data_IF_482023880991
#
_entry.id   IF_482023880991
#
_cell.length_a   1.000
_cell.length_b   1.000
_cell.length_c   1.000
_cell.angle_alpha   90.00
_cell.angle_beta   90.00
_cell.angle_gamma   90.00
#
_symmetry.space_group_name_H-M   'P 1'
#
loop_
_entity.id
_entity.type
_entity.pdbx_description
1 polymer ?
#
# COMPACT_ATOMS: atom_id res chain seq x y z
N UNK A 1 -11.66 -11.77 4.17
CA UNK A 1 -11.27 -13.15 4.20
C UNK A 1 -9.74 -13.19 4.77
N UNK A 2 -9.18 -14.36 5.18
CA UNK A 2 -7.68 -14.12 4.85
C UNK A 2 -7.03 -14.64 3.47
N UNK A 3 -8.08 -15.12 2.92
CA UNK A 3 -7.46 -15.42 1.36
C UNK A 3 -7.61 -13.76 0.76
N UNK A 4 -8.79 -13.06 1.17
CA UNK A 4 -8.60 -12.03 0.21
C UNK A 4 -7.48 -11.20 0.30
N UNK A 5 -7.25 -10.82 1.68
CA UNK A 5 -6.13 -10.24 1.97
C UNK A 5 -5.02 -10.86 1.69
N UNK A 6 -4.72 -12.42 1.42
CA UNK A 6 -3.68 -12.75 0.46
C UNK A 6 -3.66 -12.77 -0.95
N UNK A 7 -4.96 -12.25 -1.19
CA UNK A 7 -4.84 -11.79 -2.97
C UNK A 7 -4.92 -10.54 -3.15
N UNK A 8 -4.81 -9.54 -2.28
CA UNK A 8 -4.51 -8.18 -1.99
C UNK A 8 -2.86 -7.62 -2.53
N UNK A 9 -2.39 -8.73 -1.31
CA UNK A 9 -0.96 -8.93 -1.34
C UNK A 9 -0.46 -9.26 -2.58
N UNK A 10 -0.75 -10.92 -2.85
CA UNK A 10 -0.40 -11.18 -4.31
C UNK A 10 -0.38 -9.82 -5.31
N UNK A 11 -1.67 -9.32 -5.42
CA UNK A 11 -2.04 -8.50 -6.32
C UNK A 11 -0.76 -6.94 -6.79
N UNK A 12 -0.88 -6.68 -5.19
CA UNK A 12 0.61 -5.52 -5.27
C UNK A 12 1.75 -5.88 -5.74
N UNK A 13 2.38 -7.41 -5.33
CA UNK A 13 3.67 -8.05 -5.58
C UNK A 13 3.89 -8.20 -7.24
N UNK A 14 2.85 -8.68 -7.76
CA UNK A 14 2.46 -8.62 -9.44
C UNK A 14 1.98 -7.60 -10.01
N UNK A 15 1.70 -6.66 -9.39
CA UNK A 15 1.63 -5.25 -10.02
C UNK A 15 3.32 -4.52 -9.92
N UNK A 16 3.87 -4.04 -8.86
CA UNK A 16 4.87 -3.75 -8.84
C UNK A 16 6.34 -4.82 -9.33
N UNK A 17 5.65 -5.90 -9.78
CA UNK A 17 7.02 -6.45 -10.86
C UNK A 17 6.94 -6.76 -12.35
N UNK A 18 5.12 -6.01 -12.60
CA UNK A 18 5.35 -6.21 -13.89
C UNK A 18 4.16 -4.87 -14.70
N UNK A 19 4.05 -4.47 -13.69
CA UNK A 19 3.25 -3.32 -14.33
C UNK A 19 4.08 -1.71 -13.91
N UNK A 20 3.76 -1.58 -12.80
CA UNK A 20 5.00 -0.16 -12.39
C UNK A 20 4.89 -0.42 -10.76
N UNK A 21 6.21 0.40 -10.61
CA UNK A 21 6.22 0.73 -8.73
C UNK A 21 5.48 1.55 -8.22
N UNK A 22 5.37 1.55 -7.23
CA UNK A 22 4.67 2.25 -6.27
C UNK A 22 5.48 3.56 -5.97
N UNK A 23 4.77 4.84 -5.19
CA UNK A 23 5.57 5.67 -4.56
C UNK A 23 6.02 5.68 -3.47
N UNK A 24 5.19 4.18 -2.30
CA UNK A 24 5.83 3.53 -0.95
C UNK A 24 5.96 2.20 -1.54
N UNK A 25 7.15 1.76 -0.38
CA UNK A 25 7.46 0.25 -0.59
C UNK A 25 6.71 -0.24 0.97
N UNK A 26 5.77 -0.83 0.81
CA UNK A 26 5.04 -1.06 2.13
C UNK A 26 5.21 -2.57 2.45
N UNK A 27 5.48 -2.73 3.18
CA UNK A 27 5.58 -4.41 3.59
C UNK A 27 4.48 -5.38 3.63
N UNK A 28 4.57 -6.34 3.37
CA UNK A 28 3.53 -7.49 3.56
C UNK A 28 2.47 -7.53 4.71
N UNK A 29 3.19 -7.07 6.03
CA UNK A 29 2.79 -6.90 6.84
C UNK A 29 1.60 -6.03 6.95
N UNK A 30 2.61 -4.33 6.52
CA UNK A 30 1.57 -3.53 6.87
C UNK A 30 0.49 -3.47 5.93
N UNK A 31 0.16 -4.09 4.84
CA UNK A 31 -0.63 -4.21 3.70
C UNK A 31 -1.44 -5.24 3.98
N UNK A 32 -1.29 -6.53 5.32
CA UNK A 32 -1.85 -6.83 5.48
C UNK A 32 -3.06 -6.05 6.61
N UNK A 33 -2.23 -5.68 7.66
CA UNK A 33 -2.63 -4.71 8.49
C UNK A 33 -3.50 -3.94 8.17
N UNK A 34 -3.27 -3.32 6.83
CA UNK A 34 -4.68 -1.99 6.51
C UNK A 34 -5.50 -2.69 5.62
N UNK A 35 -5.75 -3.81 5.20
CA UNK A 35 -6.57 -4.24 4.86
C UNK A 35 -7.70 -5.40 5.40
N UNK A 36 -7.07 -5.55 6.91
CA UNK A 36 -8.20 -5.96 8.19
C UNK A 36 -8.63 -4.76 8.67
N UNK A 37 -8.15 -3.92 8.59
CA UNK A 37 -8.49 -2.56 9.53
C UNK A 37 -9.29 -1.32 8.78
N UNK A 38 -9.13 -1.19 7.77
CA UNK A 38 -10.00 -0.73 6.72
C UNK A 38 -11.43 -1.00 6.45
N UNK A 39 -12.63 -0.21 7.50
CA UNK A 39 -13.69 -0.55 6.98
C UNK A 39 -14.23 -0.90 6.23
N UNK A 40 -14.29 -0.34 4.77
CA UNK A 40 -14.73 -0.49 3.76
C UNK A 40 -13.91 -1.29 2.82
N UNK A 41 -14.43 -2.19 1.38
CA UNK A 41 -13.51 -2.94 0.42
C UNK A 41 -13.23 -1.33 -0.25
N UNK A 42 -11.44 -1.78 -0.70
CA UNK A 42 -10.88 -1.42 -1.76
C UNK A 42 -10.69 -1.84 -2.91
N UNK A 43 -11.91 -1.96 -3.83
CA UNK A 43 -11.78 -3.46 -4.99
C UNK A 43 -12.01 -2.05 -6.23
N UNK A 44 -11.94 -2.25 -7.07
CA UNK A 44 -12.20 -2.12 -8.45
C UNK A 44 -12.25 -2.69 -9.55
N UNK A 45 -12.32 -2.14 -11.03
CA UNK A 45 -12.30 -3.24 -12.18
C UNK A 45 -10.65 -3.68 -12.75
N UNK A 46 -10.61 -4.74 -13.19
CA UNK A 46 -9.08 -4.86 -13.80
C UNK A 46 -8.66 -3.98 -14.78
N UNK A 47 -7.82 -3.25 -13.94
CA UNK A 47 -6.74 -2.78 -14.96
C UNK A 47 -5.52 -2.59 -16.15
N UNK A 48 -5.25 -4.15 -15.62
CA UNK A 48 -4.28 -4.82 -16.21
C UNK A 48 -4.37 -6.10 -16.70
N UNK A 49 -4.05 -6.51 -17.60
CA UNK A 49 -4.43 -7.98 -18.16
C UNK A 49 -3.55 -9.43 -18.15
N UNK A 50 -3.29 -8.93 -16.16
CA UNK A 50 -2.41 -9.95 -15.50
C UNK A 50 -2.93 -10.49 -14.55
N UNK A 51 -3.17 -11.81 -14.95
CA UNK A 51 -3.63 -12.77 -13.54
C UNK A 51 -3.24 -13.19 -12.45
N UNK A 52 -3.72 -13.18 -11.32
CA UNK A 52 -3.25 -13.98 -10.22
C UNK A 52 -2.89 -15.51 -10.39
N UNK A 53 -2.12 -15.86 -9.84
CA UNK A 53 -1.69 -17.57 -10.00
C UNK A 53 -2.48 -18.40 -8.40
N UNK A 54 -2.72 -17.70 -7.47
CA UNK A 54 -2.84 -18.36 -5.91
C UNK A 54 -4.50 -18.64 -5.34
N UNK A 55 -4.63 -16.94 -5.00
CA UNK A 55 -6.18 -16.60 -4.59
C UNK A 55 -7.52 -16.32 -6.00
N UNK A 56 -7.48 -17.68 -6.87
CA UNK A 56 -8.15 -17.01 -7.76
C UNK A 56 -9.72 -17.44 -7.35
N UNK A 57 -11.00 -17.26 -8.08
CA UNK A 57 -12.32 -17.05 -8.56
C UNK A 57 -13.03 -16.99 -6.59
N UNK A 58 -12.33 -15.86 -6.09
CA UNK A 58 -12.91 -15.55 -4.84
C UNK A 58 -14.68 -14.93 -4.90
N UNK A 59 -15.40 -15.26 -4.17
CA UNK A 59 -16.89 -14.99 -4.36
C UNK A 59 -16.98 -13.57 -4.05
N UNK A 60 -16.38 -12.68 -3.65
CA UNK A 60 -16.78 -11.19 -3.78
C UNK A 60 -16.28 -10.49 -4.64
N UNK A 61 -14.76 -11.19 -5.45
CA UNK A 61 -13.89 -10.78 -5.97
C UNK A 61 -14.37 -10.94 -7.45
N UNK A 62 -14.95 -10.06 -8.75
CA UNK A 62 -15.35 -10.33 -10.30
C UNK A 62 -14.17 -10.20 -10.82
N UNK A 63 -13.25 -10.79 -10.62
CA UNK A 63 -11.85 -11.09 -11.95
C UNK A 63 -11.01 -11.53 -11.36
N UNK A 64 -9.78 -11.98 -12.02
CA UNK A 64 -9.11 -12.76 -11.62
C UNK A 64 -7.56 -11.80 -12.22
N UNK A 65 -7.97 -10.41 -12.55
CA UNK A 65 -6.74 -9.74 -13.01
C UNK A 65 -6.60 -9.08 -12.15
N UNK A 66 -5.34 -8.57 -12.31
CA UNK A 66 -4.80 -6.85 -11.30
C UNK A 66 -6.15 -5.71 -11.31
N UNK A 67 -5.93 -5.73 -10.26
CA UNK A 67 -7.17 -4.07 -9.61
C UNK A 67 -6.31 -3.07 -9.36
N UNK A 68 -5.27 -2.34 -10.11
CA UNK A 68 -4.30 -1.44 -10.23
C UNK A 68 -4.55 -0.30 -9.34
N UNK A 69 -6.03 0.32 -9.61
CA UNK A 69 -6.51 1.58 -9.14
C UNK A 69 -6.69 1.11 -7.39
N UNK A 70 -6.99 -0.22 -7.10
CA UNK A 70 -7.38 -0.26 -6.00
C UNK A 70 -6.27 -0.67 -5.15
N UNK A 71 -5.28 -1.13 -5.73
CA UNK A 71 -3.92 -1.32 -5.13
C UNK A 71 -3.22 0.44 -4.97
N UNK A 72 -2.92 0.82 -5.48
CA UNK A 72 -2.58 2.39 -5.69
C UNK A 72 -3.68 3.09 -4.40
N UNK A 73 -4.90 2.97 -3.98
CA UNK A 73 -5.68 3.46 -3.41
C UNK A 73 -5.21 3.14 -1.70
N UNK A 74 -4.63 1.97 -1.72
CA UNK A 74 -4.63 1.71 -0.17
C UNK A 74 -2.55 1.61 0.04
N UNK A 75 -1.76 1.04 -1.52
CA UNK A 75 -0.40 1.44 -0.90
C UNK A 75 -0.13 2.36 -0.76
N UNK A 76 -0.08 3.53 -2.35
CA UNK A 76 -0.05 5.19 -2.49
C UNK A 76 -0.61 6.26 -1.67
N UNK A 77 -1.79 5.71 -1.15
CA UNK A 77 -3.26 6.52 -0.29
C UNK A 77 -3.13 6.07 1.10
N UNK A 78 -3.75 5.09 1.42
CA UNK A 78 -4.12 5.07 3.15
C UNK A 78 -3.04 5.27 3.70
N UNK A 79 -2.07 4.32 3.31
CA UNK A 79 -0.95 3.48 3.72
C UNK A 79 0.45 4.67 3.40
N UNK A 80 0.47 5.02 2.39
CA UNK A 80 1.65 5.76 2.16
C UNK A 80 1.61 7.78 2.22
N UNK A 81 0.28 7.59 2.67
CA UNK A 81 0.12 9.46 3.06
C UNK A 81 -0.77 8.88 4.54
N UNK A 82 -0.42 7.95 5.28
CA UNK A 82 -0.86 7.52 6.51
C UNK A 82 -0.94 8.67 7.92
N UNK A 83 -0.10 9.38 7.63
CA UNK A 83 -0.07 10.19 8.53
C UNK A 83 -0.94 11.87 8.47
N UNK A 84 -1.31 12.21 6.45
CA UNK A 84 -2.14 13.26 6.03
C UNK A 84 -3.50 12.58 6.85
N UNK A 85 -4.10 11.08 5.99
CA UNK A 85 -5.13 10.54 6.81
C UNK A 85 -5.68 10.69 8.05
N UNK A 86 -4.57 10.45 8.46
CA UNK A 86 -4.84 10.64 10.32
C UNK A 86 -5.54 12.09 10.28
N UNK A 87 -4.34 13.06 10.40
CA UNK A 87 -4.63 14.40 10.70
C UNK A 87 -6.37 14.47 10.53
N UNK A 88 -6.62 14.07 9.01
CA UNK A 88 -7.53 14.86 8.66
C UNK A 88 -9.04 14.03 9.36
N UNK A 89 -9.03 12.87 9.82
CA UNK A 89 -9.70 11.72 10.97
C UNK A 89 -9.92 12.12 11.96
N UNK A 90 -8.84 12.86 12.74
CA UNK A 90 -9.10 13.06 13.97
C UNK A 90 -9.81 14.36 13.97
N UNK A 91 -9.53 15.41 13.10
CA UNK A 91 -9.90 16.76 12.72
C UNK A 91 -11.42 16.62 12.78
N UNK A 92 -11.65 15.43 11.72
CA UNK A 92 -13.58 15.45 11.79
C UNK A 92 -13.83 14.46 13.26
N UNK A 93 -13.26 13.76 13.81
CA UNK A 93 -13.69 13.40 14.84
C UNK A 93 -14.40 11.46 14.61
N UNK A 94 -13.23 11.09 13.63
CA UNK A 94 -13.91 9.60 12.75
C UNK A 94 -13.35 8.66 14.09
N UNK A 95 -13.61 7.76 14.87
CA UNK A 95 -13.50 6.67 15.20
C UNK A 95 -13.15 5.65 14.65
N UNK A 96 -12.00 4.61 15.18
CA UNK A 96 -11.86 3.47 14.79
C UNK A 96 -10.38 3.57 13.51
N UNK A 97 -10.11 4.54 13.62
CA UNK A 97 -8.70 4.58 12.66
C UNK A 97 -7.54 5.19 13.14
N UNK A 98 -7.81 4.51 14.34
CA UNK A 98 -6.15 4.60 15.66
C UNK A 98 -5.03 3.91 15.50
N UNK A 99 -5.13 2.99 14.64
CA UNK A 99 -3.79 2.12 13.55
C UNK A 99 -3.31 2.87 13.15
N UNK A 100 -3.20 4.12 12.15
CA UNK A 100 -2.90 4.93 10.72
C UNK A 100 -1.53 5.43 12.00
N UNK A 101 -1.91 6.03 13.20
CA UNK A 101 -0.66 6.43 13.83
C UNK A 101 0.52 5.46 14.23
N UNK A 102 0.21 4.13 13.75
CA UNK A 102 1.37 2.79 14.40
C UNK A 102 2.12 2.90 12.91
N UNK A 103 1.37 2.92 11.58
CA UNK A 103 2.07 3.76 10.09
C UNK A 103 3.12 4.01 10.24
N UNK A 104 2.38 5.47 10.66
CA UNK A 104 3.02 7.02 10.38
C UNK A 104 4.34 6.57 11.32
N UNK A 105 4.67 5.82 12.31
CA UNK A 105 5.77 5.98 13.21
C UNK A 105 6.59 5.04 12.89
N UNK A 106 6.27 4.24 11.79
CA UNK A 106 7.33 3.15 11.21
C UNK A 106 7.79 4.14 9.56
N UNK A 107 6.74 4.83 9.36
CA UNK A 107 7.43 5.83 8.33
C UNK A 107 8.47 6.72 8.27
N UNK A 108 8.35 7.69 9.41
CA UNK A 108 9.63 8.51 9.82
C UNK A 108 10.28 8.06 10.13
N UNK A 109 10.27 6.69 10.53
CA UNK A 109 12.07 5.82 10.59
C UNK A 109 12.58 6.00 9.63
N UNK A 110 11.77 5.21 8.30
CA UNK A 110 12.62 4.70 7.08
C UNK A 110 12.73 5.97 6.35
N UNK A 111 11.98 7.18 6.74
CA UNK A 111 12.78 8.89 5.98
C UNK A 111 14.09 8.97 5.72
N UNK A 112 14.99 8.35 6.90
CA UNK A 112 15.97 8.32 7.21
C UNK A 112 16.86 7.85 5.85
N UNK A 113 16.37 7.12 5.12
CA UNK A 113 17.18 5.44 4.19
C UNK A 113 17.41 6.43 2.90
N UNK A 114 17.29 8.07 2.31
CA UNK A 114 17.20 8.78 1.45
C UNK A 114 18.60 8.25 -0.02
N UNK A 115 19.70 8.04 0.78
CA UNK A 115 20.80 7.59 0.14
C UNK A 115 20.51 5.91 -0.42
N UNK A 116 19.88 5.59 -0.34
CA UNK A 116 19.80 3.67 -1.09
C UNK A 116 19.18 4.29 -2.03
N UNK A 117 18.83 5.39 -2.77
CA UNK A 117 18.30 5.19 -4.32
C UNK A 117 19.08 6.47 -4.41
N UNK A 118 20.32 6.85 -4.57
CA UNK A 118 21.13 7.48 -5.45
C UNK A 118 22.26 6.51 -6.07
N UNK A 119 21.64 6.60 -7.36
CA UNK A 119 22.42 6.50 -8.05
C UNK A 119 23.68 7.23 -8.46
N UNK A 120 24.73 6.21 -9.23
CA UNK A 120 25.97 6.08 -9.29
C UNK A 120 26.08 7.94 -10.30
N UNK A 121 26.78 8.61 -9.98
CA UNK A 121 27.02 9.89 -10.78
C UNK A 121 26.35 10.99 -10.52
N UNK A 122 25.38 11.00 -9.63
CA UNK A 122 24.82 12.16 -9.02
C UNK A 122 25.61 12.73 -7.43
N UNK A 123 25.67 13.79 -7.43
CA UNK A 123 26.65 14.15 -6.47
C UNK A 123 25.67 14.18 -4.88
N UNK A 124 25.91 13.82 -4.37
CA UNK A 124 25.62 13.90 -2.93
C UNK A 124 25.97 15.45 -2.35
N UNK A 125 25.58 16.33 -1.70
CA UNK A 125 25.85 17.70 -1.15
C UNK A 125 25.49 17.47 0.32
N UNK A 126 25.24 16.96 1.08
CA UNK A 126 25.06 17.13 2.42
C UNK A 126 24.11 15.48 2.34
N UNK A 127 24.83 15.15 4.14
CA UNK A 127 24.14 13.76 4.58
C UNK A 127 22.90 14.73 5.48
N UNK A 128 21.90 13.86 5.78
CA UNK A 128 20.46 13.73 6.42
C UNK A 128 21.36 13.81 8.00
N UNK A 129 20.88 14.75 8.62
CA UNK A 129 21.11 15.07 10.23
C UNK A 129 20.37 13.96 11.33
#
# INVERSE_FOLDING_TARGET
>A
TEEEVRRFIEEVRLFERAVARFQYHVSDEELRRAVQFIPVEVTGTESDPIEVSSFRNLPRIETNRVRGGALRVVNDGVVGRSAKVWTIVEKLGIEGWDWLRRIREIEEKRNAGFMEDVIAGRPIFSFPS
#
